data_IF_606842416382
#
_entry.id   IF_606842416382
#
_cell.length_a   1.000
_cell.length_b   1.000
_cell.length_c   1.000
_cell.angle_alpha   90.00
_cell.angle_beta   90.00
_cell.angle_gamma   90.00
#
_symmetry.space_group_name_H-M   'P 1'
#
loop_
_entity.id
_entity.type
_entity.pdbx_description
1 polymer ?
#
# COMPACT_ATOMS: atom_id res chain seq x y z
N UNK A 1 -5.34 -19.93 -7.61
CA UNK A 1 -6.13 -19.82 -9.12
C UNK A 1 -7.36 -19.85 -9.07
N UNK A 2 -8.12 -20.71 -8.58
CA UNK A 2 -9.62 -20.38 -8.55
C UNK A 2 -9.98 -19.06 -8.84
N UNK A 3 -9.50 -18.13 -8.02
CA UNK A 3 -10.26 -16.55 -8.63
C UNK A 3 -9.75 -15.98 -9.31
N UNK A 4 -9.12 -16.23 -9.43
CA UNK A 4 -8.11 -16.04 -11.34
C UNK A 4 -9.08 -16.22 -12.42
N UNK A 5 -9.35 -17.57 -12.39
CA UNK A 5 -9.99 -18.62 -13.17
C UNK A 5 -11.86 -17.65 -13.15
N UNK A 6 -11.92 -17.82 -12.22
CA UNK A 6 -13.41 -17.59 -11.80
C UNK A 6 -13.42 -15.73 -12.35
N UNK A 7 -12.77 -15.18 -12.54
CA UNK A 7 -12.58 -13.74 -12.76
C UNK A 7 -12.01 -13.83 -14.33
N UNK A 8 -11.93 -14.40 -15.08
CA UNK A 8 -11.37 -14.83 -16.60
C UNK A 8 -10.01 -13.45 -16.73
N UNK A 9 -9.33 -13.64 -15.54
CA UNK A 9 -8.05 -12.65 -15.50
C UNK A 9 -7.09 -12.56 -16.30
N UNK A 10 -7.31 -14.09 -17.23
CA UNK A 10 -5.86 -14.04 -17.87
C UNK A 10 -6.31 -15.18 -19.24
N UNK A 11 -5.73 -15.49 -20.00
CA UNK A 11 -5.73 -16.49 -21.45
C UNK A 11 -4.56 -16.85 -21.69
N UNK A 12 -4.51 -18.12 -21.95
CA UNK A 12 -3.25 -18.84 -22.47
C UNK A 12 -3.23 -18.20 -24.01
N UNK A 13 -1.77 -17.64 -23.99
CA UNK A 13 -1.59 -17.21 -25.88
C UNK A 13 -0.32 -18.18 -26.19
N UNK A 14 -0.67 -18.80 -27.43
CA UNK A 14 0.35 -18.79 -28.06
C UNK A 14 1.80 -18.13 -28.04
N UNK A 15 3.17 -18.34 -28.23
CA UNK A 15 4.31 -16.89 -27.75
C UNK A 15 4.30 -16.19 -28.87
N UNK A 16 3.70 -15.24 -29.42
CA UNK A 16 3.74 -14.48 -30.05
C UNK A 16 5.85 -14.37 -30.73
N UNK A 17 5.37 -14.80 -32.23
CA UNK A 17 6.59 -14.54 -33.13
C UNK A 17 7.59 -12.69 -32.57
N UNK A 18 8.84 -12.87 -32.38
CA UNK A 18 9.63 -11.92 -32.28
C UNK A 18 9.73 -10.71 -30.77
N UNK A 19 8.66 -11.04 -29.97
CA UNK A 19 8.81 -10.80 -28.83
C UNK A 19 9.74 -11.40 -27.71
N UNK A 20 9.72 -11.21 -26.45
CA UNK A 20 10.91 -11.82 -25.43
C UNK A 20 10.17 -12.21 -24.02
N UNK A 21 10.74 -13.09 -23.56
CA UNK A 21 9.97 -13.47 -22.34
C UNK A 21 10.13 -12.34 -21.61
N UNK A 22 9.28 -11.78 -20.60
CA UNK A 22 9.71 -10.88 -19.05
C UNK A 22 10.08 -11.91 -18.09
N UNK A 23 10.95 -11.26 -17.92
CA UNK A 23 11.80 -12.75 -16.71
C UNK A 23 11.20 -12.18 -15.38
N UNK A 24 10.49 -13.16 -14.66
CA UNK A 24 10.71 -13.50 -12.95
C UNK A 24 11.49 -13.69 -12.03
N UNK A 25 10.66 -13.27 -10.79
CA UNK A 25 11.60 -14.03 -9.73
C UNK A 25 10.66 -13.79 -8.29
N UNK A 26 10.80 -14.94 -7.75
CA UNK A 26 9.97 -14.88 -6.31
C UNK A 26 10.85 -13.97 -5.39
N UNK A 27 9.55 -13.89 -4.80
CA UNK A 27 9.20 -12.71 -3.71
C UNK A 27 8.57 -13.56 -2.19
N UNK A 28 9.27 -13.50 -1.13
CA UNK A 28 9.01 -14.33 -0.17
C UNK A 28 9.01 -13.46 1.50
N UNK A 29 7.70 -13.44 1.81
CA UNK A 29 7.32 -12.47 3.12
C UNK A 29 6.93 -13.48 4.23
N UNK A 30 7.43 -13.50 5.17
CA UNK A 30 7.00 -13.74 6.22
C UNK A 30 6.10 -12.61 6.89
N UNK A 31 4.59 -13.37 7.06
CA UNK A 31 3.75 -12.30 8.17
C UNK A 31 3.59 -12.73 9.14
N UNK A 32 3.84 -12.04 10.08
CA UNK A 32 3.70 -12.30 11.70
C UNK A 32 2.65 -11.46 12.14
N UNK A 33 1.66 -12.26 13.50
CA UNK A 33 0.49 -11.54 13.59
C UNK A 33 0.83 -10.30 14.51
N UNK A 34 0.44 -9.46 15.84
CA UNK A 34 0.72 -8.38 16.10
C UNK A 34 1.22 -8.63 17.56
N UNK A 35 0.97 -9.78 17.89
CA UNK A 35 2.05 -10.53 18.84
C UNK A 35 3.19 -11.34 19.05
N UNK A 36 4.11 -11.32 17.81
CA UNK A 36 4.81 -11.81 16.65
C UNK A 36 4.97 -13.16 16.30
N UNK A 37 3.61 -14.41 16.46
CA UNK A 37 3.64 -15.15 16.41
C UNK A 37 3.18 -15.34 14.62
N UNK A 38 3.77 -16.20 13.89
CA UNK A 38 3.73 -16.44 12.60
C UNK A 38 2.07 -16.78 12.07
N UNK A 39 1.71 -15.58 11.33
CA UNK A 39 0.42 -15.61 10.52
C UNK A 39 0.60 -16.25 9.32
N UNK A 40 1.97 -16.31 8.59
CA UNK A 40 1.42 -16.54 7.41
C UNK A 40 2.80 -16.73 6.57
N UNK A 41 3.30 -17.74 5.60
CA UNK A 41 4.36 -17.75 4.60
C UNK A 41 3.42 -17.54 3.13
N UNK A 42 4.56 -16.67 2.77
CA UNK A 42 3.45 -15.84 1.51
C UNK A 42 4.74 -15.33 0.05
N UNK A 43 4.53 -16.17 -0.72
CA UNK A 43 5.37 -16.31 -1.84
C UNK A 43 4.69 -15.46 -3.05
N UNK A 44 4.93 -14.68 -3.90
CA UNK A 44 4.69 -13.95 -4.78
C UNK A 44 6.11 -14.51 -6.05
N UNK A 45 5.54 -14.78 -7.14
CA UNK A 45 6.01 -14.60 -8.33
C UNK A 45 6.06 -13.04 -8.79
N UNK A 46 7.02 -12.79 -9.33
CA UNK A 46 7.24 -11.40 -9.45
C UNK A 46 7.10 -11.40 -10.86
N UNK A 47 7.20 -10.42 -11.72
CA UNK A 47 7.45 -9.99 -13.36
C UNK A 47 8.89 -9.05 -13.17
N UNK A 48 9.56 -9.01 -14.02
CA UNK A 48 11.11 -7.87 -13.66
C UNK A 48 10.34 -6.82 -14.70
N UNK A 49 9.82 -5.79 -14.58
CA UNK A 49 9.33 -4.71 -15.21
C UNK A 49 10.12 -3.84 -15.55
N UNK A 50 11.68 -4.17 -14.94
CA UNK A 50 12.51 -3.08 -15.12
C UNK A 50 12.74 -3.34 -16.96
N UNK A 51 12.41 -4.63 -17.55
CA UNK A 51 12.95 -4.90 -18.56
C UNK A 51 11.51 -5.06 -19.90
N UNK A 52 10.48 -4.45 -19.04
CA UNK A 52 9.42 -4.28 -20.00
C UNK A 52 9.27 -2.61 -20.73
N UNK A 53 8.76 -2.07 -22.11
CA UNK A 53 9.08 -1.27 -22.51
C UNK A 53 7.38 -0.48 -22.70
N UNK A 54 7.49 1.14 -22.32
CA UNK A 54 5.70 1.05 -22.68
C UNK A 54 5.94 1.44 -24.11
N UNK A 55 4.49 1.60 -24.56
CA UNK A 55 3.87 0.86 -25.79
C UNK A 55 4.34 -0.46 -26.63
N UNK A 56 5.04 -1.50 -25.82
CA UNK A 56 6.16 -2.57 -26.72
C UNK A 56 5.15 -3.74 -25.92
N UNK A 57 5.35 -3.88 -24.65
CA UNK A 57 4.82 -4.42 -23.71
C UNK A 57 3.87 -4.34 -22.79
N UNK A 58 3.01 -3.17 -22.95
CA UNK A 58 2.04 -2.67 -22.30
C UNK A 58 1.66 -0.92 -22.52
N UNK A 59 0.23 -0.68 -22.36
CA UNK A 59 -0.38 0.31 -22.84
C UNK A 59 -0.83 1.08 -21.46
N UNK A 60 -0.90 0.43 -20.54
CA UNK A 60 -1.38 0.83 -18.99
C UNK A 60 -0.49 -0.16 -17.77
N UNK A 61 0.18 0.86 -16.70
CA UNK A 61 0.57 0.37 -15.88
C UNK A 61 -0.32 0.20 -14.45
N UNK A 62 -1.72 1.08 -14.73
CA UNK A 62 -1.96 1.71 -13.59
C UNK A 62 -2.97 0.19 -12.92
N UNK A 63 -2.58 0.00 -11.77
CA UNK A 63 -3.35 -0.92 -10.74
C UNK A 63 -4.63 0.69 -9.89
N UNK A 64 -5.99 0.55 -9.97
CA UNK A 64 -7.01 1.50 -9.56
C UNK A 64 -6.63 1.64 -8.08
N UNK A 65 -5.27 2.75 -7.90
CA UNK A 65 -5.19 3.24 -6.35
C UNK A 65 -5.92 4.39 -6.58
N UNK A 66 -6.04 4.51 -4.88
CA UNK A 66 -7.16 5.80 -4.25
C UNK A 66 -6.00 6.64 -4.28
N UNK A 67 -6.18 7.66 -4.66
CA UNK A 67 -5.44 8.58 -4.98
C UNK A 67 -5.50 10.11 -3.54
N UNK A 68 -4.67 10.32 -2.92
CA UNK A 68 -4.07 10.60 -1.66
C UNK A 68 -5.69 12.48 -2.05
N UNK A 69 -5.33 12.89 -3.13
CA UNK A 69 -6.44 14.23 -3.25
C UNK A 69 -7.89 14.08 -3.22
N UNK A 70 -8.36 12.73 -3.61
CA UNK A 70 -9.89 11.90 -3.66
C UNK A 70 -10.10 11.93 -2.52
N UNK A 71 -8.74 11.18 -1.78
CA UNK A 71 -9.23 10.71 -0.01
C UNK A 71 -9.31 12.00 0.66
N UNK A 72 -8.49 13.27 0.26
CA UNK A 72 -8.58 14.26 1.49
C UNK A 72 -9.95 14.85 1.28
N UNK A 73 -10.37 15.16 -0.15
CA UNK A 73 -11.85 15.71 -0.35
C UNK A 73 -12.88 14.70 0.03
N UNK A 74 -12.82 13.42 -0.11
CA UNK A 74 -13.43 12.35 0.86
C UNK A 74 -13.69 12.55 2.30
N UNK A 75 -13.07 12.52 2.55
CA UNK A 75 -12.73 12.91 4.08
C UNK A 75 -13.25 14.34 4.94
N UNK A 76 -12.88 15.63 3.83
CA UNK A 76 -13.04 16.71 4.12
C UNK A 76 -14.91 16.81 3.96
N UNK A 77 -15.76 15.96 2.81
CA UNK A 77 -17.10 16.02 2.43
C UNK A 77 -17.54 15.61 4.14
N UNK A 78 -16.78 14.52 4.25
CA UNK A 78 -17.39 13.41 6.05
C UNK A 78 -17.24 14.46 6.78
N UNK A 79 -16.40 14.72 7.00
CA UNK A 79 -16.34 15.91 8.11
C UNK A 79 -17.10 17.10 7.99
N UNK A 80 -17.73 17.64 7.01
CA UNK A 80 -18.42 18.86 7.10
C UNK A 80 -19.98 18.52 7.18
N UNK A 81 -19.93 17.01 6.56
CA UNK A 81 -21.66 16.64 6.55
C UNK A 81 -21.86 15.43 7.84
N UNK A 82 -21.08 15.02 8.92
CA UNK A 82 -20.68 14.09 9.68
C UNK A 82 -21.11 13.29 9.36
N UNK A 83 -20.65 12.53 8.51
CA UNK A 83 -21.14 11.57 7.80
C UNK A 83 -19.87 10.32 8.22
N UNK A 84 -20.81 8.96 8.89
CA UNK A 84 -19.95 8.09 9.12
C UNK A 84 -19.03 7.29 8.86
N UNK A 85 -17.53 7.25 9.40
CA UNK A 85 -16.65 6.69 8.10
C UNK A 85 -16.82 4.85 8.67
N UNK A 86 -16.82 4.21 7.17
CA UNK A 86 -16.99 2.16 7.69
C UNK A 86 -15.77 1.84 6.88
N UNK A 87 -15.35 0.97 7.63
CA UNK A 87 -14.23 -0.05 6.41
C UNK A 87 -15.15 -1.40 6.38
N UNK A 88 -14.97 -1.96 4.69
CA UNK A 88 -14.98 -3.23 4.89
C UNK A 88 -13.80 -3.68 4.25
N UNK A 89 -13.62 -4.28 4.46
CA UNK A 89 -12.13 -5.33 3.83
C UNK A 89 -13.04 -6.67 3.14
N UNK A 90 -12.85 -6.28 1.85
CA UNK A 90 -13.12 -7.03 0.82
C UNK A 90 -11.76 -7.95 -0.11
N UNK A 91 -11.79 -9.30 0.02
CA UNK A 91 -11.01 -10.24 0.10
C UNK A 91 -10.25 -9.28 -1.28
N UNK A 92 -8.68 -8.78 -0.86
CA UNK A 92 -7.90 -8.68 -1.97
C UNK A 92 -7.73 -6.67 -1.59
N UNK A 93 -8.82 -6.23 -1.46
CA UNK A 93 -9.06 -5.02 -1.42
C UNK A 93 -10.04 -3.98 -0.42
N UNK A 94 -9.17 -3.05 0.30
CA UNK A 94 -9.62 -2.34 1.09
C UNK A 94 -10.65 -1.29 0.41
N UNK A 95 -11.91 -1.22 1.37
CA UNK A 95 -13.24 -0.77 0.55
C UNK A 95 -13.54 0.28 2.13
N UNK A 96 -13.50 1.61 1.53
CA UNK A 96 -14.23 2.60 2.61
C UNK A 96 -15.78 2.79 2.35
N UNK A 97 -16.62 2.70 2.92
CA UNK A 97 -18.13 3.53 2.89
C UNK A 97 -18.10 4.52 3.76
N UNK A 98 -18.60 5.64 2.85
CA UNK A 98 -19.07 6.89 3.66
C UNK A 98 -20.53 7.34 3.09
N UNK A 99 -21.45 6.90 3.98
CA UNK A 99 -23.07 7.24 3.59
C UNK A 99 -23.42 7.67 4.61
N UNK A 100 -24.31 9.17 4.40
CA UNK A 100 -25.51 9.53 5.80
C UNK A 100 -26.73 8.25 5.94
N UNK A 101 -26.89 7.74 5.46
CA UNK A 101 -28.34 6.59 4.78
C UNK A 101 -27.47 5.63 5.30
N UNK A 102 -28.24 4.82 6.25
CA UNK A 102 -28.28 3.40 6.77
C UNK A 102 -28.58 2.31 5.96
N UNK A 103 -29.95 2.67 5.17
CA UNK A 103 -30.51 1.73 4.21
C UNK A 103 -29.60 1.61 2.69
N UNK A 104 -29.26 2.51 2.50
CA UNK A 104 -28.94 2.44 1.14
C UNK A 104 -27.22 1.64 1.85
N UNK A 105 -26.53 2.00 3.13
CA UNK A 105 -25.34 1.09 3.46
C UNK A 105 -25.53 -0.10 3.44
N UNK A 106 -26.54 -0.67 3.99
CA UNK A 106 -27.10 -2.09 4.12
C UNK A 106 -27.18 -3.08 2.78
N UNK A 107 -28.52 -1.84 1.81
CA UNK A 107 -28.59 -2.84 0.54
C UNK A 107 -27.11 -3.00 -0.06
N UNK A 108 -26.24 -1.83 -0.08
CA UNK A 108 -24.93 -1.92 -0.83
C UNK A 108 -24.27 -2.95 0.02
N UNK A 109 -24.17 -3.17 1.02
CA UNK A 109 -23.24 -4.54 2.08
C UNK A 109 -23.99 -5.62 1.61
N UNK A 110 -24.79 -6.10 1.44
CA UNK A 110 -25.64 -6.77 1.09
C UNK A 110 -25.54 -7.25 -0.32
N UNK A 111 -25.29 -6.26 -1.35
CA UNK A 111 -24.86 -6.51 -2.54
C UNK A 111 -24.03 -6.33 -3.09
N UNK A 112 -22.61 -6.31 -2.12
CA UNK A 112 -21.33 -6.47 -2.31
C UNK A 112 -21.10 -8.05 -1.58
N UNK A 113 -21.74 -7.93 -0.31
CA UNK A 113 -21.39 -9.43 -0.06
C UNK A 113 -22.11 -10.68 -1.15
N UNK A 114 -23.09 -10.53 -1.86
CA UNK A 114 -23.37 -12.08 -2.98
C UNK A 114 -22.39 -11.52 -3.84
N UNK A 115 -21.49 -10.93 -4.22
CA UNK A 115 -20.41 -11.32 -5.83
C UNK A 115 -19.26 -11.27 -4.20
N UNK A 116 -18.70 -10.98 -3.33
CA UNK A 116 -17.71 -11.51 -2.90
C UNK A 116 -17.44 -11.45 -1.46
N UNK A 117 -16.27 -12.06 -1.08
CA UNK A 117 -16.07 -12.37 0.63
C UNK A 117 -15.68 -11.03 1.16
N UNK A 118 -16.61 -10.63 2.07
CA UNK A 118 -16.34 -9.57 2.70
C UNK A 118 -16.23 -9.41 4.22
N UNK A 119 -15.67 -8.84 4.48
CA UNK A 119 -15.73 -8.65 6.46
C UNK A 119 -15.67 -7.27 6.88
N UNK A 120 -16.84 -6.87 7.45
CA UNK A 120 -17.49 -5.41 8.21
C UNK A 120 -16.16 -5.39 9.24
N UNK A 121 -15.49 -4.13 8.78
CA UNK A 121 -14.87 -4.11 10.01
C UNK A 121 -15.05 -2.66 11.16
N UNK A 122 -15.97 -2.33 10.82
CA UNK A 122 -17.08 -1.67 11.52
C UNK A 122 -16.41 0.34 11.33
N UNK A 123 -16.47 0.88 12.28
CA UNK A 123 -16.04 2.36 12.21
C UNK A 123 -14.18 2.38 11.44
N UNK A 124 -14.24 3.42 10.37
CA UNK A 124 -12.72 3.25 9.56
C UNK A 124 -12.00 3.84 10.99
N UNK A 125 -10.80 2.84 11.08
CA UNK A 125 -9.57 3.37 12.26
C UNK A 125 -8.43 3.25 11.60
N UNK A 126 -7.94 2.43 10.83
CA UNK A 126 -7.06 2.24 9.73
C UNK A 126 -7.35 2.19 8.13
N UNK A 127 -6.72 3.53 7.74
CA UNK A 127 -6.76 3.24 6.16
C UNK A 127 -5.23 3.16 5.28
N UNK A 128 -4.74 2.46 4.43
CA UNK A 128 -3.40 2.47 3.76
C UNK A 128 -2.27 3.11 4.78
N UNK A 129 -2.09 2.36 5.70
CA UNK A 129 -1.19 2.53 6.64
C UNK A 129 -1.39 3.69 7.51
N UNK A 130 -2.60 4.52 7.07
CA UNK A 130 -2.58 5.58 8.22
C UNK A 130 -3.68 5.58 9.02
N UNK A 131 -3.77 6.31 10.52
CA UNK A 131 -4.70 6.31 11.60
C UNK A 131 -5.50 7.07 11.09
N UNK A 132 -7.06 6.56 11.69
CA UNK A 132 -8.11 7.47 11.73
C UNK A 132 -9.42 7.81 12.74
N UNK A 133 -8.92 8.77 13.03
CA UNK A 133 -9.92 9.06 14.42
C UNK A 133 -10.67 10.14 13.55
N UNK A 134 -12.44 9.95 13.60
CA UNK A 134 -13.10 10.69 13.56
C UNK A 134 -14.16 11.13 14.74
N UNK A 135 -13.93 12.46 14.81
CA UNK A 135 -14.68 13.23 15.64
C UNK A 135 -15.91 14.27 15.31
N UNK A 136 -17.43 14.73 16.38
CA UNK A 136 -17.72 16.00 16.15
C UNK A 136 -16.91 17.12 15.57
N UNK A 137 -15.73 17.36 15.79
CA UNK A 137 -14.69 18.46 15.70
C UNK A 137 -14.42 18.27 14.20
N UNK A 138 -14.15 16.66 13.85
CA UNK A 138 -13.43 16.58 12.72
C UNK A 138 -12.80 15.60 12.03
N UNK A 139 -11.92 15.00 11.83
CA UNK A 139 -11.24 13.87 11.07
C UNK A 139 -9.88 14.71 11.12
N UNK A 140 -8.94 13.31 12.16
CA UNK A 140 -7.63 13.32 12.29
C UNK A 140 -7.28 12.31 11.13
N UNK A 141 -6.00 12.34 10.80
CA UNK A 141 -5.52 11.19 10.25
C UNK A 141 -3.86 11.19 10.55
N UNK A 142 -3.68 10.22 11.08
CA UNK A 142 -2.27 9.91 11.56
C UNK A 142 -1.30 8.74 11.06
N UNK A 143 -0.11 9.16 10.08
CA UNK A 143 1.21 7.93 9.85
C UNK A 143 2.08 7.97 11.01
N UNK A 144 1.62 8.30 12.36
CA UNK A 144 2.13 7.92 13.49
C UNK A 144 2.93 6.85 13.70
N UNK A 145 2.14 5.78 13.50
CA UNK A 145 2.93 4.36 14.06
C UNK A 145 3.54 4.09 12.36
N UNK A 146 3.44 4.31 11.28
CA UNK A 146 4.36 4.30 10.71
C UNK A 146 5.74 4.46 10.49
N UNK A 147 5.48 5.93 11.61
CA UNK A 147 7.11 6.68 11.92
C UNK A 147 8.13 6.16 12.93
N UNK A 148 7.09 5.73 13.49
CA UNK A 148 7.39 4.96 14.96
C UNK A 148 8.11 3.71 14.46
N UNK A 149 7.49 2.93 13.69
CA UNK A 149 7.78 1.07 13.17
C UNK A 149 8.98 1.83 12.22
N UNK A 150 9.77 2.81 11.51
CA UNK A 150 10.54 3.16 10.59
C UNK A 150 11.71 3.69 11.53
N UNK A 151 11.41 4.67 12.68
CA UNK A 151 12.77 5.14 13.56
C UNK A 151 13.23 3.57 14.06
N UNK A 152 12.23 2.67 14.62
CA UNK A 152 12.88 1.53 15.17
C UNK A 152 13.57 0.71 14.38
N UNK A 153 13.21 0.32 13.16
CA UNK A 153 13.86 -0.47 12.13
C UNK A 153 15.01 0.23 11.73
N UNK A 154 15.32 1.70 11.46
CA UNK A 154 16.82 2.31 11.13
C UNK A 154 17.56 2.07 12.74
N UNK A 155 16.87 2.11 13.65
CA UNK A 155 17.89 2.43 14.61
C UNK A 155 17.77 3.70 15.32
N UNK A 156 16.65 4.98 15.18
CA UNK A 156 16.47 5.92 15.14
C UNK A 156 15.87 6.50 16.19
N UNK A 157 15.26 5.23 17.04
CA UNK A 157 14.55 6.02 18.43
C UNK A 157 14.41 7.16 19.00
N UNK A 158 16.26 6.43 19.55
CA UNK A 158 16.61 8.18 20.66
C UNK A 158 17.23 8.93 19.78
N UNK A 159 17.05 9.20 18.36
CA UNK A 159 17.82 10.26 17.49
C UNK A 159 17.00 11.53 18.09
N UNK A 160 17.77 12.80 18.24
CA UNK A 160 16.80 14.36 18.12
C UNK A 160 16.16 14.77 17.13
N UNK A 161 15.02 15.48 17.21
CA UNK A 161 14.52 16.00 15.67
C UNK A 161 16.08 17.14 15.50
N UNK A 162 15.91 17.25 13.85
CA UNK A 162 16.96 18.18 13.40
C UNK A 162 16.39 18.35 12.33
N UNK A 163 16.23 20.01 12.24
CA UNK A 163 15.39 20.47 10.77
C UNK A 163 16.62 19.95 9.75
N UNK A 164 17.90 19.94 9.78
CA UNK A 164 18.42 19.90 8.50
C UNK A 164 19.27 18.58 8.92
N UNK A 165 18.73 17.30 8.34
CA UNK A 165 19.57 15.70 8.69
C UNK A 165 21.06 15.35 8.11
N UNK A 166 21.71 15.92 7.38
CA UNK A 166 23.12 16.25 6.83
C UNK A 166 23.67 17.72 7.64
N UNK A 167 24.64 17.10 8.50
CA UNK A 167 25.58 18.53 8.47
C UNK A 167 26.08 19.23 7.74
N UNK A 168 25.82 20.82 6.96
CA UNK A 168 26.34 21.38 6.19
C UNK A 168 28.15 21.39 5.83
N UNK A 169 29.01 21.48 7.52
CA UNK A 169 30.15 21.04 7.16
C UNK A 169 30.92 20.09 6.70
N UNK A 170 29.87 18.50 6.61
CA UNK A 170 30.49 17.51 6.10
C UNK A 170 31.11 17.40 4.89
N UNK A 171 32.41 17.38 4.71
CA UNK A 171 33.32 17.72 3.55
C UNK A 171 33.08 15.70 3.08
N UNK A 172 32.38 15.70 2.01
CA UNK A 172 32.30 14.40 1.44
C UNK A 172 34.17 14.11 0.83
N UNK A 173 34.11 12.59 1.39
CA UNK A 173 35.49 12.32 0.45
C UNK A 173 35.62 11.80 -0.64
N UNK A 174 36.42 11.91 -1.50
CA UNK A 174 36.59 11.38 -3.32
C UNK A 174 36.28 9.96 -3.26
N UNK A 175 35.37 10.04 -4.57
CA UNK A 175 35.23 8.66 -4.46
C UNK A 175 36.30 7.82 -4.91
N UNK A 176 36.14 6.88 -3.92
CA UNK A 176 37.56 5.45 -4.14
C UNK A 176 36.38 4.19 -4.73
N UNK A 177 37.05 4.46 -6.11
CA UNK A 177 36.31 3.50 -7.04
C UNK A 177 36.82 1.37 -6.60
N UNK A 178 36.14 1.22 -5.75
CA UNK A 178 36.40 0.18 -5.22
C UNK A 178 35.82 -0.66 -4.11
N UNK A 179 34.76 0.06 -3.27
CA UNK A 179 34.03 -0.43 -2.07
C UNK A 179 32.43 -0.24 -2.96
N UNK A 180 32.25 -1.64 -2.79
CA UNK A 180 30.71 -1.75 -3.03
C UNK A 180 29.84 -1.64 -1.58
N UNK A 181 29.71 -0.73 -1.40
CA UNK A 181 28.56 -0.74 -0.99
C UNK A 181 27.07 -1.30 -0.25
N UNK A 182 26.43 -2.15 0.47
CA UNK A 182 25.32 -1.71 0.21
C UNK A 182 24.58 -0.94 0.50
N UNK A 183 23.60 -1.17 -0.76
CA UNK A 183 22.92 0.16 -1.24
C UNK A 183 21.35 -0.11 -1.16
N UNK A 184 21.05 -1.37 -0.77
CA UNK A 184 20.20 -1.99 -0.34
C UNK A 184 19.41 -1.42 0.45
N UNK A 185 20.27 -1.11 1.84
CA UNK A 185 19.76 -0.29 3.56
C UNK A 185 19.17 1.14 2.81
N UNK A 186 20.08 1.73 2.11
CA UNK A 186 19.44 3.51 2.00
C UNK A 186 18.98 3.70 1.09
N UNK A 187 18.75 2.51 -0.10
CA UNK A 187 17.46 2.70 -1.42
C UNK A 187 16.33 2.24 -1.04
N UNK A 188 15.90 1.13 -0.05
CA UNK A 188 15.25 0.60 0.74
C UNK A 188 14.64 1.79 1.88
N UNK A 189 15.12 2.45 2.88
CA UNK A 189 14.77 3.38 3.30
C UNK A 189 13.99 4.90 2.91
N UNK A 190 14.89 5.01 1.32
CA UNK A 190 14.22 6.23 0.56
C UNK A 190 13.15 5.51 0.01
N UNK A 191 13.03 4.48 -0.59
CA UNK A 191 11.45 3.97 -1.34
C UNK A 191 10.60 3.99 0.27
N UNK A 192 11.05 3.43 1.10
CA UNK A 192 9.51 3.95 2.73
C UNK A 192 9.43 5.47 2.76
N UNK A 193 10.13 6.48 2.83
CA UNK A 193 9.98 8.21 2.44
C UNK A 193 9.52 8.49 1.75
N UNK A 194 9.18 7.79 0.68
CA UNK A 194 8.07 8.25 -0.81
C UNK A 194 7.50 7.38 -0.85
#
# INVERSE_FOLDING_TARGET
MKALEKNKTWETVDFPREKTTVGCKWVFTIKYESDGSLEMYKARLVTKGITQTYDIDYLETFAPVAKSNTMRVLLSLAANLNWPLQQLDVKKYDIILIKSDLLEKNQLKQFLSSEFEIKDLGSLRYFLGMKVAQSKKGIVVSQRKYVLDLLKETGMSGCRPVDIPINPNQKLGDYEEGNLMDTSRYQGLVGKLI
#
